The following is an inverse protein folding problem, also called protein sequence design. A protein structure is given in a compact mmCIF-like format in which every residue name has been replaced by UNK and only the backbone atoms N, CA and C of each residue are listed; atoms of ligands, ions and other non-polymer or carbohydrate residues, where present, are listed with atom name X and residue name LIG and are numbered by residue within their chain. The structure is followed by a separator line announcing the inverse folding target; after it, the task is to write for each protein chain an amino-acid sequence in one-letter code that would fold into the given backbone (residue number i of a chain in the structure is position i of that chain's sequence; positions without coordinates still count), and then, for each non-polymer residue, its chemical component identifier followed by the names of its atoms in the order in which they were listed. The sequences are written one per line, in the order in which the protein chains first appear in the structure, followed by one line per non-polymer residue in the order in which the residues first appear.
data_IF_393147586774
#
_entry.id   IF_393147586774
#
_cell.length_a   1.000
_cell.length_b   1.000
_cell.length_c   1.000
_cell.angle_alpha   90.00
_cell.angle_beta   90.00
_cell.angle_gamma   90.00
#
_symmetry.space_group_name_H-M   'P 1'
#
loop_
_entity.id
_entity.type
_entity.pdbx_description
1 polymer ?
#
# COMPACT_ATOMS: atom_id res chain seq x y z
N UNK A 1 -10.90 12.63 27.57
CA UNK A 1 -10.66 11.27 26.99
C UNK A 1 -9.39 10.44 27.15
N UNK A 2 -9.59 9.71 27.35
CA UNK A 2 -8.54 8.61 27.67
C UNK A 2 -7.51 7.79 26.68
N UNK A 3 -6.30 7.68 26.62
CA UNK A 3 -5.69 6.95 25.55
C UNK A 3 -6.24 6.32 24.82
N UNK A 4 -6.97 4.76 25.54
CA UNK A 4 -7.49 3.72 24.55
C UNK A 4 -8.24 4.48 23.65
N UNK A 5 -9.61 5.64 24.40
CA UNK A 5 -10.39 5.98 23.30
C UNK A 5 -9.75 7.03 22.12
N UNK A 6 -8.47 7.45 22.46
CA UNK A 6 -8.17 8.27 21.52
C UNK A 6 -7.63 7.47 20.19
N UNK A 7 -6.78 6.11 20.73
CA UNK A 7 -6.43 5.54 19.75
C UNK A 7 -7.22 4.89 19.09
N UNK A 8 -8.47 4.33 19.57
CA UNK A 8 -9.55 4.21 19.12
C UNK A 8 -10.17 4.53 17.83
N UNK A 9 -10.46 6.06 18.42
CA UNK A 9 -11.01 6.97 17.35
C UNK A 9 -10.09 7.31 16.03
N UNK A 10 -8.57 7.18 16.00
CA UNK A 10 -7.67 7.17 15.27
C UNK A 10 -7.42 6.15 14.01
N UNK A 11 -7.92 4.85 14.85
CA UNK A 11 -8.37 3.66 13.85
C UNK A 11 -8.97 3.77 13.48
N UNK A 12 -10.28 4.26 14.01
CA UNK A 12 -12.00 4.34 13.12
C UNK A 12 -11.85 5.38 11.98
N UNK A 13 -11.24 6.53 12.40
CA UNK A 13 -11.13 7.71 11.50
C UNK A 13 -10.49 7.10 10.34
N UNK A 14 -9.16 6.47 10.16
CA UNK A 14 -8.06 5.95 9.77
C UNK A 14 -8.63 5.21 8.66
N UNK A 15 -9.25 4.34 8.77
CA UNK A 15 -10.05 3.04 8.31
C UNK A 15 -11.07 3.49 7.20
N UNK A 16 -12.34 3.93 8.58
CA UNK A 16 -13.04 4.90 7.21
C UNK A 16 -12.87 5.44 6.31
N UNK A 17 -11.85 6.97 6.53
CA UNK A 17 -11.89 7.45 5.01
C UNK A 17 -10.93 6.75 4.56
N UNK A 18 -10.19 5.76 4.70
CA UNK A 18 -8.49 5.16 3.40
C UNK A 18 -8.76 3.94 2.97
N UNK A 19 -9.97 3.25 4.09
CA UNK A 19 -9.38 1.75 3.92
C UNK A 19 -9.74 1.14 3.23
N UNK A 20 -10.92 1.64 2.10
CA UNK A 20 -11.22 1.07 1.13
C UNK A 20 -10.03 1.35 -0.08
N UNK A 21 -9.10 2.30 -0.35
CA UNK A 21 -8.37 2.44 -1.47
C UNK A 21 -7.54 0.47 -1.59
N UNK A 22 -6.96 0.63 -0.81
CA UNK A 22 -5.72 -0.68 0.12
C UNK A 22 -6.57 -2.15 -0.42
N UNK A 23 -8.38 -1.85 -0.14
CA UNK A 23 -8.81 -3.18 0.01
C UNK A 23 -9.62 -2.98 -1.19
N UNK A 24 -9.37 -2.35 -1.82
CA UNK A 24 -9.86 -1.91 -3.84
C UNK A 24 -9.22 -2.52 -4.34
N UNK A 25 -7.44 -1.88 -4.31
CA UNK A 25 -6.82 -3.15 -4.82
C UNK A 25 -6.64 -4.80 -5.12
N UNK A 26 -6.50 -4.81 -3.32
CA UNK A 26 -6.44 -6.22 -3.27
C UNK A 26 -7.39 -7.25 -3.40
N UNK A 27 -8.85 -6.69 -3.88
CA UNK A 27 -10.12 -7.28 -4.46
C UNK A 27 -9.75 -7.30 -5.86
N UNK A 28 -8.90 -6.22 -6.33
CA UNK A 28 -8.69 -6.16 -8.07
C UNK A 28 -7.74 -7.66 -7.86
N UNK A 29 -6.43 -7.24 -7.63
CA UNK A 29 -5.52 -8.79 -7.20
C UNK A 29 -6.06 -10.12 -7.17
N UNK A 30 -7.23 -10.31 -6.10
CA UNK A 30 -7.99 -11.60 -5.67
C UNK A 30 -8.56 -11.78 -6.74
N UNK A 31 -9.10 -10.93 -7.60
CA UNK A 31 -9.90 -11.05 -9.18
C UNK A 31 -9.45 -11.55 -10.41
N UNK A 32 -7.76 -10.63 -10.35
CA UNK A 32 -6.93 -11.30 -10.91
C UNK A 32 -6.48 -12.58 -10.96
N UNK A 33 -6.17 -13.07 -10.14
CA UNK A 33 -5.80 -14.41 -9.81
C UNK A 33 -6.84 -15.18 -10.13
N UNK A 34 -7.72 -15.18 -9.38
CA UNK A 34 -8.80 -16.20 -9.73
C UNK A 34 -9.62 -16.42 -11.21
N UNK A 35 -9.04 -15.17 -12.25
CA UNK A 35 -9.63 -15.24 -13.64
C UNK A 35 -7.95 -15.31 -14.49
N UNK A 36 -6.97 -15.80 -14.15
CA UNK A 36 -5.37 -16.19 -14.34
C UNK A 36 -5.61 -15.19 -15.70
N UNK A 37 -5.88 -13.27 -14.56
CA UNK A 37 -5.26 -12.59 -15.75
C UNK A 37 -4.24 -11.85 -15.93
N UNK A 38 -3.68 -12.40 -14.63
CA UNK A 38 -1.90 -12.21 -14.52
C UNK A 38 -1.05 -13.17 -15.85
N UNK A 39 -1.69 -14.00 -16.21
CA UNK A 39 -1.10 -15.07 -16.88
C UNK A 39 -1.03 -15.32 -18.27
N UNK A 40 -2.57 -14.43 -18.58
CA UNK A 40 -3.51 -13.97 -19.92
C UNK A 40 -2.63 -12.50 -20.27
N UNK A 41 -2.14 -12.12 -18.98
CA UNK A 41 -2.03 -10.73 -19.71
C UNK A 41 -0.95 -10.03 -18.86
N UNK A 42 0.31 -10.76 -18.85
CA UNK A 42 1.55 -10.21 -17.90
C UNK A 42 1.39 -8.71 -17.48
N UNK A 43 1.28 -7.90 -18.53
CA UNK A 43 1.37 -6.51 -18.38
C UNK A 43 0.70 -5.56 -17.40
N UNK A 44 -0.59 -6.69 -16.71
CA UNK A 44 -1.50 -6.20 -16.01
C UNK A 44 -0.87 -5.71 -14.28
N UNK A 45 0.35 -7.02 -14.11
CA UNK A 45 0.88 -6.14 -12.98
C UNK A 45 1.66 -5.14 -13.01
N UNK A 46 2.16 -4.32 -13.86
CA UNK A 46 2.05 -3.37 -14.12
C UNK A 46 1.36 -2.14 -13.06
N UNK A 47 0.13 -1.72 -13.65
CA UNK A 47 -0.52 -0.87 -13.61
C UNK A 47 -1.22 -1.42 -12.00
N UNK A 48 -1.37 -2.61 -11.51
CA UNK A 48 -1.35 -3.45 -10.27
C UNK A 48 -0.83 -2.74 -9.19
N UNK A 49 0.60 -3.20 -9.28
CA UNK A 49 1.73 -2.68 -8.36
C UNK A 49 1.68 -0.78 -8.23
N UNK A 50 1.73 -0.17 -9.45
CA UNK A 50 1.54 1.24 -9.15
C UNK A 50 0.47 1.85 -8.49
N UNK A 51 -0.97 1.17 -8.69
CA UNK A 51 -1.75 1.35 -7.89
C UNK A 51 -1.80 1.04 -6.67
N UNK A 52 -1.28 0.05 -6.20
CA UNK A 52 -1.19 -0.32 -4.99
C UNK A 52 -0.69 0.47 -4.39
N UNK A 53 1.03 0.98 -4.18
CA UNK A 53 1.84 2.09 -3.91
C UNK A 53 0.87 3.22 -3.53
N UNK A 54 0.11 3.28 -4.69
CA UNK A 54 -0.60 5.08 -4.52
C UNK A 54 -1.80 4.53 -3.57
N UNK A 55 -2.63 3.27 -3.30
CA UNK A 55 -3.51 2.83 -2.24
C UNK A 55 -3.04 3.06 -0.89
N UNK A 56 -1.64 2.50 -0.68
CA UNK A 56 -1.15 2.40 0.03
C UNK A 56 -0.47 3.59 1.11
N UNK A 57 -0.18 4.35 0.10
CA UNK A 57 1.26 5.71 0.87
C UNK A 57 -0.48 6.36 0.93
N UNK A 58 -1.70 6.39 0.13
CA UNK A 58 -2.66 7.26 0.84
C UNK A 58 -3.42 7.27 1.92
N UNK A 59 -3.71 5.79 2.41
CA UNK A 59 -3.54 4.86 3.77
C UNK A 59 -3.04 5.44 5.03
N UNK A 60 -1.66 4.95 4.73
CA UNK A 60 -0.41 6.16 5.91
C UNK A 60 -0.50 7.54 5.82
N UNK A 61 -0.90 8.36 4.65
CA UNK A 61 -1.33 9.50 4.41
C UNK A 61 -2.16 9.93 5.62
N UNK A 62 -3.28 9.16 5.66
CA UNK A 62 -4.74 9.35 6.77
C UNK A 62 -4.01 8.91 7.88
N UNK A 63 -3.48 7.56 8.01
CA UNK A 63 -3.13 7.57 9.52
C UNK A 63 -2.51 8.70 10.10
N UNK A 64 -1.13 8.96 9.71
CA UNK A 64 -0.43 9.57 10.07
C UNK A 64 -1.34 11.66 10.34
N UNK A 65 -1.88 11.96 9.34
CA UNK A 65 -2.80 13.06 9.58
C UNK A 65 -3.89 12.25 10.45
N UNK A 66 -4.53 11.54 10.54
CA UNK A 66 -5.44 11.34 11.69
C UNK A 66 -4.76 11.13 13.19
N UNK A 67 -3.47 10.26 13.37
CA UNK A 67 -2.44 10.83 14.42
C UNK A 67 -2.32 12.17 15.40
N UNK A 68 -2.60 12.94 14.52
CA UNK A 68 -2.45 14.49 14.85
C UNK A 68 -3.20 15.33 15.92
N UNK A 69 -4.59 14.31 15.79
CA UNK A 69 -5.53 14.77 17.15
C UNK A 69 -5.12 14.13 18.47
N UNK A 70 -4.15 13.67 18.47
CA UNK A 70 -3.38 12.89 19.95
C UNK A 70 -2.07 13.24 19.73
N UNK A 71 -0.88 13.57 18.62
CA UNK A 71 0.34 13.49 18.68
C UNK A 71 0.47 15.19 18.69
N UNK A 72 0.01 15.83 18.35
CA UNK A 72 0.12 17.20 18.34
C UNK A 72 0.14 17.44 16.82
N UNK A 73 0.47 18.75 15.93
CA UNK A 73 0.75 18.82 14.80
C UNK A 73 2.23 18.37 14.50
N UNK A 74 2.03 17.72 13.19
CA UNK A 74 3.28 16.93 12.17
C UNK A 74 3.56 17.98 11.01
N UNK A 75 4.84 18.32 10.84
CA UNK A 75 4.77 18.99 9.57
C UNK A 75 4.61 18.18 7.90
N UNK A 76 4.48 18.74 7.40
CA UNK A 76 4.04 18.02 5.75
C UNK A 76 5.28 17.12 4.94
N UNK A 77 6.37 18.12 5.01
CA UNK A 77 7.49 16.88 4.59
C UNK A 77 7.62 15.49 5.59
N UNK A 78 7.28 15.56 7.08
CA UNK A 78 7.09 14.54 7.92
C UNK A 78 6.23 13.62 7.46
N UNK A 79 4.91 13.97 7.13
CA UNK A 79 4.16 12.85 7.47
C UNK A 79 4.59 12.29 5.37
N UNK A 80 4.61 12.77 5.02
CA UNK A 80 5.40 12.17 3.62
C UNK A 80 6.53 11.41 3.48
N UNK A 81 7.37 11.68 4.30
CA UNK A 81 8.39 10.85 4.65
C UNK A 81 7.94 9.22 5.55
N UNK A 82 6.62 9.68 6.19
CA UNK A 82 6.43 8.63 6.93
C UNK A 82 5.80 7.93 6.05
N UNK A 83 4.63 7.92 5.27
CA UNK A 83 3.90 7.20 4.43
C UNK A 83 4.59 7.23 3.30
N UNK A 84 5.43 7.45 2.32
CA UNK A 84 6.60 6.82 1.83
C UNK A 84 7.25 5.80 2.01
N UNK A 85 8.09 5.77 3.14
CA UNK A 85 8.79 4.53 4.11
C UNK A 85 7.67 3.58 4.31
N UNK A 86 6.80 3.76 5.01
CA UNK A 86 5.93 2.35 5.40
C UNK A 86 5.23 1.42 4.12
N UNK A 87 4.98 2.55 2.89
CA UNK A 87 4.81 2.08 2.45
C UNK A 87 5.82 0.87 1.46
N UNK A 88 7.05 1.50 1.20
CA UNK A 88 7.91 0.96 0.65
C UNK A 88 8.07 -0.32 1.12
N UNK A 89 7.66 -0.22 2.96
CA UNK A 89 8.44 -1.24 3.77
C UNK A 89 6.73 -2.66 3.44
N UNK A 90 5.94 -1.63 3.22
CA UNK A 90 4.62 -2.91 2.68
C UNK A 90 4.96 -3.69 1.05
N UNK A 91 5.34 -2.70 0.67
CA UNK A 91 5.89 -2.95 -0.78
C UNK A 91 6.62 -4.44 -0.61
N UNK A 92 8.01 -4.12 0.01
CA UNK A 92 8.91 -5.59 0.27
C UNK A 92 8.27 -6.34 1.03
N UNK A 93 7.94 -6.24 1.84
CA UNK A 93 6.78 -7.22 2.35
C UNK A 93 5.44 -8.05 1.52
N UNK A 94 5.24 -7.18 0.48
CA UNK A 94 3.69 -8.27 -0.18
C UNK A 94 4.87 -9.16 -0.94
N UNK A 95 6.07 -8.67 -1.74
CA UNK A 95 7.07 -9.43 -2.21
C UNK A 95 7.24 -10.46 -1.62
N UNK A 96 7.73 -10.62 -0.43
CA UNK A 96 8.10 -11.58 0.53
C UNK A 96 6.49 -12.87 0.27
N UNK A 97 5.54 -11.90 0.69
CA UNK A 97 4.15 -13.08 0.83
C UNK A 97 3.94 -13.31 -0.38
N UNK A 98 4.37 -13.08 -1.99
CA UNK A 98 4.10 -14.03 -2.85
C UNK A 98 5.19 -14.98 -3.29
N UNK A 99 6.44 -14.43 -2.57
CA UNK A 99 7.75 -15.70 -3.21
C UNK A 99 7.10 -16.47 -1.64
N UNK A 100 6.80 -16.41 -0.31
CA UNK A 100 6.12 -17.61 0.37
C UNK A 100 4.81 -18.26 0.09
N UNK A 101 4.25 -17.62 -0.59
CA UNK A 101 3.13 -18.22 -0.99
C UNK A 101 3.13 -19.15 -2.73
N UNK A 102 4.39 -19.02 -3.13
CA UNK A 102 4.52 -19.66 -4.53
C UNK A 102 5.38 -21.19 -3.89
N UNK A 103 6.59 -20.65 -2.81
CA UNK A 103 7.55 -22.00 -2.07
C UNK A 103 6.18 -22.80 -1.43
N UNK A 104 4.90 -22.27 -0.44
CA UNK A 104 4.20 -22.84 0.43
C UNK A 104 3.35 -23.62 -0.66
N UNK A 105 2.56 -23.07 -1.65
CA UNK A 105 1.81 -24.17 -2.70
C UNK A 105 1.67 -24.31 -3.89
N UNK A 106 3.34 -23.97 -4.46
CA UNK A 106 3.24 -24.11 -5.82
C UNK A 106 2.85 -23.51 -6.97
N UNK A 107 2.49 -21.85 -6.38
CA UNK A 107 1.89 -21.19 -7.25
C UNK A 107 3.06 -20.33 -7.99
N UNK A 108 3.13 -19.59 -9.02
CA UNK A 108 3.75 -19.35 -9.93
C UNK A 108 3.44 -17.43 -10.01
N UNK A 109 3.51 -17.07 -8.78
CA UNK A 109 3.06 -15.31 -8.78
C UNK A 109 3.86 -14.65 -9.03
N UNK A 110 5.43 -14.97 -8.48
CA UNK A 110 7.03 -14.50 -8.76
C UNK A 110 7.28 -15.32 -9.65
N UNK A 111 7.96 -14.27 -11.18
CA UNK A 111 8.48 -14.89 -12.05
C UNK A 111 9.59 -14.61 -12.39
N UNK A 112 10.74 -14.28 -11.29
CA UNK A 112 11.99 -14.32 -11.15
C UNK A 112 12.45 -13.00 -10.14
N UNK A 113 13.63 -12.41 -10.32
CA UNK A 113 14.04 -11.15 -9.09
C UNK A 113 14.28 -9.82 -10.14
N UNK A 114 14.10 -10.47 -11.55
CA UNK A 114 13.74 -8.97 -12.30
C UNK A 114 12.91 -8.45 -12.28
N UNK A 115 11.84 -9.07 -12.01
CA UNK A 115 10.09 -9.18 -12.23
C UNK A 115 9.81 -8.53 -10.09
N UNK A 116 10.17 -9.15 -9.69
CA UNK A 116 10.35 -8.88 -8.06
C UNK A 116 10.51 -7.39 -7.78
N UNK A 117 11.80 -7.13 -8.31
CA UNK A 117 12.46 -5.75 -8.48
C UNK A 117 11.58 -4.66 -9.11
N UNK A 118 11.07 -4.99 -10.28
CA UNK A 118 10.45 -4.36 -11.16
C UNK A 118 9.26 -3.66 -10.10
N UNK A 119 8.36 -4.86 -9.44
CA UNK A 119 7.38 -4.58 -9.38
C UNK A 119 7.50 -3.41 -7.67
N UNK A 120 8.30 -4.00 -7.13
CA UNK A 120 9.05 -2.67 -6.11
C UNK A 120 9.14 -1.56 -6.83
N UNK A 121 9.97 -1.67 -7.47
CA UNK A 121 10.30 -0.51 -8.06
C UNK A 121 9.22 0.62 -8.74
N UNK A 122 7.86 -0.53 -9.03
CA UNK A 122 6.75 0.35 -10.14
C UNK A 122 5.61 0.52 -8.58
N UNK A 123 5.69 -0.19 -7.66
CA UNK A 123 4.86 -0.01 -6.31
C UNK A 123 5.62 1.60 -5.70
N UNK A 124 6.60 1.48 -5.67
CA UNK A 124 7.36 3.05 -5.01
C UNK A 124 7.15 4.05 -6.37
N UNK A 125 7.15 3.62 -7.58
CA UNK A 125 6.96 5.30 -8.08
C UNK A 125 5.76 5.70 -8.08
N UNK A 126 4.19 4.86 -7.94
CA UNK A 126 2.83 4.76 -7.17
C UNK A 126 3.22 5.81 -5.96
N UNK A 127 3.94 5.55 -5.08
CA UNK A 127 3.91 5.94 -3.83
C UNK A 127 4.41 7.55 -3.81
N UNK A 128 5.46 7.68 -4.45
CA UNK A 128 6.00 8.92 -5.26
C UNK A 128 5.25 9.87 -5.30
N UNK A 129 4.39 9.31 -6.52
CA UNK A 129 3.76 10.44 -7.45
C UNK A 129 2.60 10.65 -6.39
N UNK A 130 1.80 9.78 -5.68
CA UNK A 130 1.02 10.38 -4.71
C UNK A 130 1.42 11.40 -3.91
N UNK A 131 3.11 10.73 -3.50
CA UNK A 131 3.36 11.92 -2.03
C UNK A 131 3.69 13.33 -2.96
N UNK A 132 3.96 13.37 -3.88
CA UNK A 132 4.27 14.95 -4.62
C UNK A 132 2.86 15.81 -5.22
N UNK A 133 1.82 14.83 -5.48
CA UNK A 133 0.65 15.35 -5.78
C UNK A 133 -0.50 15.53 -4.35
N UNK A 134 -0.52 14.92 -3.68
CA UNK A 134 -1.51 14.97 -2.33
C UNK A 134 -1.04 15.85 -1.12
N UNK A 135 -1.66 17.33 -1.31
CA UNK A 135 -0.93 18.30 -0.43
C UNK A 135 -2.00 18.41 1.06
N UNK A 136 -3.01 17.31 1.08
CA UNK A 136 -3.80 17.57 2.06
C UNK A 136 -2.91 17.01 3.33
N UNK A 137 -2.86 18.09 3.96
CA UNK A 137 -1.74 17.95 5.55
C UNK A 137 -3.01 17.73 6.65
#
# INVERSE_FOLDING_TARGET
MNNKQKITNWIVATLRESAWAPLGIIGVYIVGLALDLYDLFPPLDIPTHFAGGVAITYFYRSAIRNSQQFIGAVPLPVQILFAFTCTGTTIILWEFYENAFDFLFGTHMVRGLEDTVADMFIGLMGALVLSLFYKRG
#
